data_IF_810457850775
#
_entry.id   IF_810457850775
#
_cell.length_a   1.000
_cell.length_b   1.000
_cell.length_c   1.000
_cell.angle_alpha   90.00
_cell.angle_beta   90.00
_cell.angle_gamma   90.00
#
_symmetry.space_group_name_H-M   'P 1'
#
loop_
_entity.id
_entity.type
_entity.pdbx_description
1 polymer ?
#
# COMPACT_ATOMS: atom_id res chain seq x y z
N UNK A 1 6.97 6.98 6.89
CA UNK A 1 6.10 6.95 5.65
C UNK A 1 4.58 6.39 6.13
N UNK A 2 4.26 4.80 7.27
CA UNK A 2 3.17 4.39 7.09
C UNK A 2 2.13 4.88 7.46
N UNK A 3 2.00 5.53 8.87
CA UNK A 3 1.19 6.77 9.46
C UNK A 3 0.94 7.95 8.22
N UNK A 4 2.05 8.53 7.59
CA UNK A 4 2.03 9.92 7.44
C UNK A 4 1.37 10.05 6.21
N UNK A 5 1.23 8.99 5.12
CA UNK A 5 0.57 8.78 4.14
C UNK A 5 -0.93 8.51 4.20
N UNK A 6 -1.50 8.09 5.27
CA UNK A 6 -2.95 7.87 5.77
C UNK A 6 -3.92 8.70 4.87
N UNK A 7 -3.71 10.10 5.23
CA UNK A 7 -4.84 10.94 4.81
C UNK A 7 -4.73 11.43 3.29
N UNK A 8 -3.60 11.42 2.63
CA UNK A 8 -3.83 11.35 1.31
C UNK A 8 -4.38 10.66 0.47
N UNK A 9 -4.64 8.70 1.17
CA UNK A 9 -5.01 8.12 0.98
C UNK A 9 -7.22 8.10 1.20
N UNK A 10 -7.04 8.76 2.41
CA UNK A 10 -8.47 8.87 2.91
C UNK A 10 -9.17 10.16 2.22
N UNK A 11 -8.27 11.09 1.86
CA UNK A 11 -8.72 12.47 0.56
C UNK A 11 -9.24 11.68 -0.71
N UNK A 12 -8.86 10.47 -1.38
CA UNK A 12 -9.41 10.10 -2.76
C UNK A 12 -10.46 8.67 -2.39
N UNK A 13 -10.57 8.80 -0.80
CA UNK A 13 -11.86 7.64 -0.93
C UNK A 13 -11.37 6.34 -0.12
N UNK A 14 -10.22 6.21 0.14
CA UNK A 14 -9.49 5.11 -0.09
C UNK A 14 -9.44 4.75 1.37
N UNK A 15 -9.66 3.21 1.87
CA UNK A 15 -9.41 2.88 2.99
C UNK A 15 -7.51 2.05 3.60
N UNK A 16 -7.06 2.61 4.71
CA UNK A 16 -5.91 2.09 5.01
C UNK A 16 -6.34 0.64 5.75
N UNK A 17 -6.78 -0.47 5.68
CA UNK A 17 -6.91 -1.59 6.28
C UNK A 17 -5.92 -2.34 7.11
N UNK A 18 -4.33 -1.74 6.37
CA UNK A 18 -3.65 -2.37 7.36
C UNK A 18 -2.25 -1.27 7.48
N UNK A 19 -1.21 -1.69 8.30
CA UNK A 19 -0.06 -0.74 8.42
C UNK A 19 0.98 -1.19 8.74
N UNK A 20 2.19 -1.11 8.85
CA UNK A 20 3.58 -1.33 9.69
C UNK A 20 5.01 -0.74 9.60
N UNK A 21 5.47 -0.94 10.26
CA UNK A 21 6.85 -0.30 9.81
C UNK A 21 7.94 -1.40 10.17
N UNK A 22 9.20 -1.19 9.38
CA UNK A 22 10.48 -2.25 9.44
C UNK A 22 11.11 -1.78 10.39
N UNK A 23 11.25 -0.57 11.35
CA UNK A 23 11.91 0.08 12.26
C UNK A 23 11.41 1.40 13.19
N UNK A 24 10.26 0.85 13.44
CA UNK A 24 9.30 1.75 13.92
C UNK A 24 9.75 1.88 15.15
N UNK A 25 9.33 2.81 16.27
CA UNK A 25 9.88 2.82 17.97
C UNK A 25 7.81 3.02 18.65
N UNK A 26 8.28 2.27 19.58
CA UNK A 26 6.70 2.66 20.26
C UNK A 26 6.09 3.98 20.34
N UNK A 27 7.09 4.94 20.58
CA UNK A 27 6.06 6.25 20.07
C UNK A 27 5.64 6.54 18.74
N UNK A 28 6.36 6.19 17.46
CA UNK A 28 5.87 6.08 16.77
C UNK A 28 4.40 5.25 16.41
N UNK A 29 3.97 3.74 16.99
CA UNK A 29 3.10 3.45 17.26
C UNK A 29 2.10 4.29 18.17
N UNK A 30 2.33 4.61 18.55
CA UNK A 30 1.15 5.60 19.54
C UNK A 30 1.02 6.62 18.78
N UNK A 31 1.11 7.19 17.72
CA UNK A 31 1.32 8.13 17.02
C UNK A 31 -0.13 7.41 15.92
N UNK A 32 0.58 6.36 15.33
CA UNK A 32 0.00 5.79 14.04
C UNK A 32 -1.80 5.53 14.63
N UNK A 33 -1.73 5.10 16.04
CA UNK A 33 -3.34 4.86 16.49
C UNK A 33 -4.20 6.11 16.36
N UNK A 34 -3.74 7.29 16.42
CA UNK A 34 -4.64 8.30 15.90
C UNK A 34 -4.64 8.84 14.83
N UNK A 35 -3.92 7.45 13.48
CA UNK A 35 -4.94 8.08 12.24
C UNK A 35 -5.47 7.08 11.66
N UNK A 36 -5.47 5.98 12.06
CA UNK A 36 -5.71 4.70 12.00
C UNK A 36 -7.26 4.46 12.08
N UNK A 37 -8.39 4.13 11.52
CA UNK A 37 -9.94 3.41 11.77
C UNK A 37 -10.00 2.30 12.76
N UNK A 38 -10.53 1.94 14.00
CA UNK A 38 -10.61 0.99 14.34
C UNK A 38 -10.78 -0.70 13.43
N UNK A 39 -10.30 -1.60 13.94
CA UNK A 39 -9.86 -2.80 13.23
C UNK A 39 -9.07 -2.57 12.32
N UNK A 40 -7.85 -1.87 12.22
CA UNK A 40 -7.07 -1.57 11.56
C UNK A 40 -5.62 -2.85 12.05
N UNK A 41 -5.27 -3.30 10.73
CA UNK A 41 -4.16 -4.34 11.18
C UNK A 41 -2.86 -3.59 11.49
N UNK A 42 -1.61 -3.35 12.49
CA UNK A 42 -1.13 -3.40 12.88
C UNK A 42 0.28 -3.98 12.48
N UNK A 43 1.56 -4.35 11.84
CA UNK A 43 2.65 -5.29 12.42
C UNK A 43 3.65 -4.38 12.15
N UNK A 44 4.83 -5.20 13.25
CA UNK A 44 6.60 -4.58 13.12
C UNK A 44 6.90 -5.76 12.69
N UNK A 45 8.29 -5.17 12.07
CA UNK A 45 9.19 -6.10 11.21
C UNK A 45 8.64 -7.29 11.12
N UNK A 46 7.57 -6.95 10.19
CA UNK A 46 6.67 -7.99 9.13
C UNK A 46 7.63 -9.21 8.34
N UNK A 47 7.32 -10.11 8.82
CA UNK A 47 8.45 -11.23 7.74
C UNK A 47 7.66 -11.37 6.30
N UNK A 48 8.07 -12.14 5.63
CA UNK A 48 7.24 -12.53 4.06
C UNK A 48 6.43 -13.38 4.34
N UNK A 49 6.50 -14.52 5.22
CA UNK A 49 5.36 -15.34 5.55
C UNK A 49 4.32 -14.77 5.82
N UNK A 50 4.44 -13.80 7.05
CA UNK A 50 3.46 -13.15 7.66
C UNK A 50 2.39 -12.00 6.65
N UNK A 51 3.27 -11.35 5.72
CA UNK A 51 2.83 -10.89 5.02
C UNK A 51 2.09 -10.69 3.59
N UNK A 52 2.02 -12.06 3.12
CA UNK A 52 1.59 -12.56 2.30
C UNK A 52 0.46 -13.37 2.83
N UNK A 53 -0.06 -14.09 4.25
CA UNK A 53 -1.08 -14.27 4.49
C UNK A 53 -1.41 -13.81 5.45
N UNK A 54 -1.53 -12.13 5.44
CA UNK A 54 -2.18 -11.19 5.82
C UNK A 54 -2.61 -10.74 4.30
N UNK A 55 -2.30 -10.47 3.44
CA UNK A 55 -2.65 -10.23 1.71
C UNK A 55 -3.75 -11.10 1.58
N UNK A 56 -3.38 -12.58 1.38
CA UNK A 56 -4.02 -13.60 1.18
C UNK A 56 -5.61 -13.47 2.08
N UNK A 57 -5.49 -13.19 3.43
CA UNK A 57 -6.94 -12.86 4.59
C UNK A 57 -7.71 -12.05 3.81
N UNK A 58 -6.77 -10.46 3.64
CA UNK A 58 -7.01 -9.31 3.53
C UNK A 58 -7.70 -8.63 2.48
N UNK A 59 -7.30 -9.69 1.53
CA UNK A 59 -7.41 -9.02 -0.21
C UNK A 59 -7.57 -7.56 -0.45
N UNK A 60 -6.52 -7.05 0.02
CA UNK A 60 -6.49 -5.65 -0.42
C UNK A 60 -6.42 -5.55 -1.89
N UNK A 61 -7.00 -4.15 -2.12
CA UNK A 61 -7.10 -3.60 -3.66
C UNK A 61 -5.72 -3.03 -3.67
N UNK A 62 -4.89 -2.62 -3.24
CA UNK A 62 -3.65 -2.10 -3.48
C UNK A 62 -2.70 -2.32 -2.38
N UNK A 63 -1.52 -2.74 -2.51
CA UNK A 63 -0.46 -2.49 -1.71
C UNK A 63 1.03 -1.65 -1.75
N UNK A 64 1.13 -0.92 -0.64
CA UNK A 64 2.08 -0.26 -0.89
C UNK A 64 3.30 -0.41 -0.01
N UNK A 65 4.42 -0.97 -0.48
CA UNK A 65 5.89 -1.09 0.09
C UNK A 65 6.89 -0.84 -0.28
N UNK A 66 7.95 -1.54 -0.27
CA UNK A 66 9.39 -1.46 -0.78
C UNK A 66 9.67 -2.65 -2.12
N UNK A 67 10.65 -2.30 -2.86
CA UNK A 67 11.10 -3.03 -3.57
C UNK A 67 11.26 -4.71 -3.33
N UNK A 68 11.63 -4.72 -2.65
CA UNK A 68 11.67 -6.34 -2.34
C UNK A 68 10.18 -7.46 -2.22
N UNK A 69 9.01 -6.52 -1.91
CA UNK A 69 7.80 -7.13 -2.21
C UNK A 69 7.26 -6.84 -3.23
N UNK A 70 7.36 -5.93 -3.76
CA UNK A 70 6.55 -5.32 -5.37
C UNK A 70 6.32 -6.96 -6.28
N UNK A 71 7.10 -7.26 -6.37
CA UNK A 71 7.17 -8.53 -7.46
C UNK A 71 6.28 -9.73 -6.95
N UNK A 72 6.26 -10.38 -5.44
CA UNK A 72 5.64 -11.25 -4.67
C UNK A 72 4.43 -10.76 -5.01
N UNK A 73 3.70 -9.48 -4.93
CA UNK A 73 2.11 -9.16 -5.16
C UNK A 73 1.50 -8.72 -5.95
N UNK A 74 2.60 -8.39 -7.12
CA UNK A 74 2.19 -8.58 -8.51
C UNK A 74 2.06 -9.85 -9.48
N UNK A 75 2.50 -10.81 -8.69
CA UNK A 75 2.77 -12.15 -9.24
C UNK A 75 1.04 -12.53 -8.63
N UNK A 76 0.70 -12.57 -7.41
CA UNK A 76 -0.47 -12.47 -6.93
C UNK A 76 -1.78 -11.98 -7.50
N UNK A 77 -1.35 -10.86 -8.45
CA UNK A 77 -2.15 -10.49 -9.42
C UNK A 77 -2.93 -8.89 -8.36
N UNK A 78 -2.21 -8.40 -7.29
CA UNK A 78 -2.79 -7.61 -6.54
C UNK A 78 -2.14 -6.12 -7.20
N UNK A 79 -2.41 -5.16 -7.32
CA UNK A 79 -2.22 -4.05 -7.38
C UNK A 79 -0.47 -3.27 -6.82
N UNK A 80 0.15 -2.84 -7.22
CA UNK A 80 1.46 -2.37 -6.27
C UNK A 80 2.03 -1.16 -6.53
N UNK A 81 2.38 -0.56 -5.53
CA UNK A 81 3.29 0.93 -5.36
C UNK A 81 4.42 1.02 -4.42
N UNK A 82 4.74 1.02 -5.23
CA UNK A 82 6.48 1.43 -3.98
C UNK A 82 6.08 3.00 -3.71
N UNK A 83 6.20 2.77 -2.37
CA UNK A 83 5.67 3.86 -1.32
C UNK A 83 7.42 4.29 -0.76
N UNK A 84 8.21 3.67 -1.15
CA UNK A 84 9.76 4.20 -0.64
C UNK A 84 10.54 5.12 -1.74
N UNK A 85 10.36 4.47 -3.08
CA UNK A 85 10.80 5.33 -4.37
C UNK A 85 10.05 6.27 -5.06
N UNK A 86 8.80 5.99 -4.81
CA UNK A 86 7.40 6.60 -5.86
C UNK A 86 7.52 5.60 -6.82
N UNK A 87 8.07 4.66 -7.16
CA UNK A 87 7.78 3.86 -8.40
C UNK A 87 8.72 4.95 -9.68
N UNK A 88 10.04 5.34 -8.94
CA UNK A 88 10.29 6.43 -9.98
C UNK A 88 9.68 7.96 -10.58
N UNK A 89 8.47 8.11 -9.76
CA UNK A 89 7.96 8.93 -10.20
C UNK A 89 7.59 10.33 -8.61
N UNK A 90 6.74 10.82 -8.64
CA UNK A 90 6.76 11.52 -7.81
C UNK A 90 6.76 13.45 -8.04
N UNK A 91 7.41 14.49 -7.58
CA UNK A 91 7.03 14.37 -5.81
C UNK A 91 5.68 14.10 -5.38
N UNK A 92 5.17 13.25 -3.85
CA UNK A 92 4.03 13.37 -3.85
C UNK A 92 3.75 14.01 -2.35
N UNK A 93 4.94 15.13 -1.91
CA UNK A 93 4.63 15.97 -1.24
C UNK A 93 4.11 17.33 -1.26
N UNK A 94 3.31 17.90 -1.04
CA UNK A 94 2.38 19.54 -1.07
C UNK A 94 1.16 18.94 -2.08
N UNK A 95 0.36 20.20 -2.61
CA UNK A 95 -0.54 20.21 -3.57
C UNK A 95 -0.36 19.65 -4.49
N UNK A 96 0.92 20.35 -5.55
CA UNK A 96 0.99 19.72 -6.80
C UNK A 96 1.29 18.35 -6.52
N UNK A 97 2.39 17.68 -5.68
CA UNK A 97 2.29 16.51 -5.12
C UNK A 97 0.77 15.57 -5.06
N UNK A 98 0.21 16.01 -4.58
CA UNK A 98 -1.23 15.29 -4.42
C UNK A 98 -1.50 14.46 -5.53
N UNK A 99 -2.11 15.61 -6.88
CA UNK A 99 -2.15 15.52 -8.33
C UNK A 99 -1.58 14.24 -9.11
N UNK A 100 -0.14 13.81 -8.01
CA UNK A 100 0.59 12.88 -9.11
C UNK A 100 0.47 11.27 -7.85
N UNK A 101 0.15 11.77 -6.93
CA UNK A 101 -0.15 10.65 -5.94
C UNK A 101 -1.28 10.01 -6.21
N UNK A 102 -2.36 10.74 -6.43
CA UNK A 102 -3.82 10.25 -6.94
C UNK A 102 -3.92 10.07 -8.85
N UNK A 103 -2.97 10.57 -9.49
CA UNK A 103 -2.27 9.64 -10.51
C UNK A 103 -2.09 8.41 -10.89
N UNK A 104 -1.40 8.50 -9.32
CA UNK A 104 -0.01 7.21 -9.58
C UNK A 104 -1.48 6.05 -9.17
N UNK A 105 -1.87 5.91 -7.81
CA UNK A 105 -2.78 5.17 -7.24
C UNK A 105 -3.60 4.77 -8.38
N UNK A 106 -3.91 5.80 -8.69
CA UNK A 106 -5.16 4.88 -10.43
C UNK A 106 -4.78 4.54 -11.24
N UNK A 107 -3.92 4.75 -11.49
CA UNK A 107 -3.18 4.04 -12.84
C UNK A 107 -2.48 2.71 -12.57
N UNK A 108 -1.95 2.45 -11.29
CA UNK A 108 -1.84 1.27 -10.32
C UNK A 108 -3.15 0.30 -10.24
N UNK A 109 -4.18 0.35 -9.75
CA UNK A 109 -5.68 0.35 -9.27
C UNK A 109 -6.14 0.00 -10.42
N UNK A 110 -6.74 0.38 -11.49
CA UNK A 110 -7.33 0.37 -12.40
C UNK A 110 -6.54 0.06 -14.04
N UNK A 111 -5.24 -0.46 -13.80
CA UNK A 111 -4.67 -1.06 -15.07
C UNK A 111 -5.20 -2.05 -15.50
N UNK A 112 -5.96 -2.28 -16.50
CA UNK A 112 -6.11 -3.24 -17.45
C UNK A 112 -5.70 -4.54 -17.51
N UNK A 113 -4.10 -4.92 -16.94
CA UNK A 113 -3.21 -5.98 -16.79
C UNK A 113 -4.05 -6.93 -16.34
N UNK A 114 -4.49 -6.15 -14.80
CA UNK A 114 -5.22 -7.54 -13.70
C UNK A 114 -6.03 -8.39 -14.27
N UNK A 115 -6.70 -7.79 -15.01
CA UNK A 115 -8.21 -8.67 -15.54
C UNK A 115 -7.60 -9.59 -16.54
N UNK A 116 -6.22 -9.70 -17.07
CA UNK A 116 -5.47 -10.15 -18.02
C UNK A 116 -4.54 -11.22 -17.44
N UNK A 117 -4.23 -11.61 -16.12
CA UNK A 117 -3.58 -12.59 -15.46
C UNK A 117 -4.37 -13.99 -15.77
N UNK A 118 -5.19 -14.13 -15.77
CA UNK A 118 -5.99 -15.38 -16.50
C UNK A 118 -5.69 -15.90 -17.49
N UNK A 119 -5.54 -16.63 -18.01
CA UNK A 119 -5.40 -17.02 -19.63
C UNK A 119 -6.76 -17.80 -19.49
N UNK A 120 -7.77 -17.41 -20.83
CA UNK A 120 -8.91 -17.64 -21.04
C UNK A 120 -9.34 -19.26 -21.39
N UNK A 121 -8.03 -19.90 -21.31
CA UNK A 121 -8.52 -21.41 -22.03
C UNK A 121 -8.00 -22.27 -19.91
N UNK A 122 -8.03 -21.62 -18.98
CA UNK A 122 -8.23 -21.89 -17.85
C UNK A 122 -9.19 -21.85 -16.98
#
# INVERSE_FOLDING_TARGET
>A
RPRHVIGAYEDLGMKVVGTGYEFGHNDDYQRTTHYIGDATLIYDDVTGYEFEKFVEKIQPDLIGSGIKEKYVFQKMGVPFRQMHSWDYSGPYHGYDGFAVFARDMDMAINAPVWSLAKAPWK
#
